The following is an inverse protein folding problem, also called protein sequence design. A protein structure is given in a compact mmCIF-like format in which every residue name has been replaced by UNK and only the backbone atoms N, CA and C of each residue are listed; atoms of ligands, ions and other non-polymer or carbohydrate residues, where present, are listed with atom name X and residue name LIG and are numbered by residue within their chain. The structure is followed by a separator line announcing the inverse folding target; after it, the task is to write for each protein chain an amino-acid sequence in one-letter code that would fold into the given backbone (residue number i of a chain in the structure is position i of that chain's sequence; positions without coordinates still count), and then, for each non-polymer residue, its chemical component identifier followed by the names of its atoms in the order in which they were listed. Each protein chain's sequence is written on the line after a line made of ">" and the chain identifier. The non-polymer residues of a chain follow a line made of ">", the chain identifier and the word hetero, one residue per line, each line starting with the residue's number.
data_IF_431441761614
#
_entry.id   IF_431441761614
#
_cell.length_a   1.000
_cell.length_b   1.000
_cell.length_c   1.000
_cell.angle_alpha   90.00
_cell.angle_beta   90.00
_cell.angle_gamma   90.00
#
_symmetry.space_group_name_H-M   'P 1'
#
loop_
_entity.id
_entity.type
_entity.pdbx_description
1 polymer ?
#
# COMPACT_ATOMS: atom_id res chain seq x y z
N UNK A 1 -3.07 -15.82 -23.91
CA UNK A 1 -2.27 -14.81 -23.32
C UNK A 1 -2.71 -13.75 -22.28
N UNK A 2 -1.72 -14.30 -21.42
CA UNK A 2 -2.18 -13.88 -20.29
C UNK A 2 -2.27 -12.30 -19.94
N UNK A 3 -3.00 -11.89 -18.92
CA UNK A 3 -3.48 -10.67 -18.83
C UNK A 3 -2.20 -9.37 -18.53
N UNK A 4 -2.03 -8.66 -19.20
CA UNK A 4 -0.88 -7.48 -19.12
C UNK A 4 -1.03 -7.42 -17.15
N UNK A 5 -2.41 -6.84 -16.60
CA UNK A 5 -2.38 -6.62 -15.69
C UNK A 5 -1.78 -7.30 -14.85
N UNK A 6 -2.49 -8.47 -14.94
CA UNK A 6 -1.99 -9.70 -13.39
C UNK A 6 -0.91 -9.88 -13.93
N UNK A 7 0.37 -9.67 -14.60
CA UNK A 7 1.45 -10.17 -14.82
C UNK A 7 2.11 -8.67 -13.88
N UNK A 8 1.36 -7.31 -14.02
CA UNK A 8 2.26 -6.38 -13.39
C UNK A 8 2.35 -6.38 -12.13
N UNK A 9 0.79 -6.95 -11.39
CA UNK A 9 0.43 -7.28 -9.92
C UNK A 9 1.03 -8.46 -9.23
N UNK A 10 1.98 -9.45 -10.18
CA UNK A 10 2.40 -10.10 -10.11
C UNK A 10 3.79 -10.30 -8.91
N UNK A 11 4.38 -9.19 -10.40
CA UNK A 11 5.80 -9.25 -10.65
C UNK A 11 5.83 -8.03 -9.51
N UNK A 12 4.85 -6.95 -8.74
CA UNK A 12 5.07 -6.18 -7.89
C UNK A 12 5.26 -6.49 -6.49
N UNK A 13 3.94 -7.76 -6.31
CA UNK A 13 3.82 -8.81 -5.23
C UNK A 13 5.31 -9.62 -4.75
N UNK A 14 5.29 -9.67 -5.61
CA UNK A 14 7.00 -10.62 -5.39
C UNK A 14 8.28 -9.65 -4.98
N UNK A 15 8.35 -8.64 -5.30
CA UNK A 15 8.90 -7.69 -4.93
C UNK A 15 9.15 -7.22 -3.30
N UNK A 16 7.91 -7.99 -2.25
CA UNK A 16 7.44 -7.44 -1.29
C UNK A 16 7.71 -9.21 -0.10
N UNK A 17 7.20 -9.29 1.07
CA UNK A 17 6.82 -9.95 1.75
C UNK A 17 5.92 -11.06 1.44
N UNK A 18 4.79 -10.80 -0.21
CA UNK A 18 4.10 -11.41 -0.36
C UNK A 18 4.26 -12.38 -1.55
N UNK A 19 6.10 -12.33 -1.77
CA UNK A 19 6.48 -13.70 -2.32
C UNK A 19 6.90 -14.56 -1.40
N UNK A 20 6.01 -15.21 -0.08
CA UNK A 20 6.09 -15.87 0.59
C UNK A 20 5.08 -16.63 1.23
N UNK A 21 4.03 -16.24 0.37
CA UNK A 21 2.97 -17.04 0.04
C UNK A 21 2.56 -17.44 -1.02
N UNK A 22 1.70 -18.84 -0.89
CA UNK A 22 1.36 -19.75 -1.61
C UNK A 22 1.05 -19.19 -3.38
N UNK A 23 1.22 -20.00 -4.47
CA UNK A 23 0.63 -18.81 -5.45
C UNK A 23 -0.82 -18.86 -5.98
N UNK A 24 -1.16 -19.80 -4.77
CA UNK A 24 -2.70 -19.80 -4.63
C UNK A 24 -2.96 -18.71 -3.71
N UNK A 25 -2.71 -18.88 -2.92
CA UNK A 25 -3.21 -17.48 -1.82
C UNK A 25 -2.28 -15.78 -2.33
N UNK A 26 -1.33 -16.12 -3.25
CA UNK A 26 -0.97 -15.00 -3.22
C UNK A 26 -1.98 -14.67 -5.27
N UNK A 27 -2.24 -15.19 -5.86
CA UNK A 27 -3.54 -15.18 -6.41
C UNK A 27 -4.49 -14.43 -5.86
N UNK A 28 -5.68 -15.16 -5.07
CA UNK A 28 -6.58 -14.85 -4.54
C UNK A 28 -6.23 -13.38 -4.20
N UNK A 29 -5.31 -12.67 -3.25
CA UNK A 29 -5.19 -12.08 -2.63
C UNK A 29 -5.04 -10.33 -3.63
N UNK A 30 -4.37 -10.99 -5.17
CA UNK A 30 -4.17 -10.29 -5.96
C UNK A 30 -5.41 -9.60 -6.78
N UNK A 31 -6.42 -10.61 -6.56
CA UNK A 31 -7.23 -11.19 -7.69
C UNK A 31 -8.87 -10.10 -7.38
N UNK A 32 -8.57 -9.61 -5.98
CA UNK A 32 -9.38 -8.26 -5.38
C UNK A 32 -8.45 -6.76 -5.14
N UNK A 33 -7.04 -7.38 -5.92
CA UNK A 33 -6.72 -5.96 -5.80
C UNK A 33 -6.67 -5.01 -6.90
N UNK A 34 -6.81 -3.75 -6.85
CA UNK A 34 -6.84 -2.44 -7.64
C UNK A 34 -6.22 -1.20 -7.72
N UNK A 35 -6.01 -0.98 -8.91
CA UNK A 35 -4.60 0.29 -9.35
C UNK A 35 -5.62 1.62 -8.83
N UNK A 36 -4.77 1.77 -7.84
CA UNK A 36 -5.06 3.94 -7.78
C UNK A 36 -4.00 4.80 -7.80
N UNK A 37 -4.67 5.95 -8.32
CA UNK A 37 -3.36 7.21 -8.35
C UNK A 37 -4.28 7.94 -7.21
N UNK A 38 -2.58 8.53 -6.44
CA UNK A 38 -3.08 9.44 -5.48
C UNK A 38 -2.09 10.75 -6.00
N UNK A 39 -2.98 11.82 -6.52
CA UNK A 39 -2.03 13.11 -6.76
C UNK A 39 -1.54 13.69 -5.51
N UNK A 40 -0.35 14.41 -5.76
CA UNK A 40 0.35 14.82 -5.00
C UNK A 40 -0.36 15.66 -3.84
N UNK A 41 0.38 15.27 -2.62
CA UNK A 41 -0.70 15.69 -1.20
C UNK A 41 -1.52 15.47 -1.01
N UNK A 42 -2.41 14.49 -1.67
CA UNK A 42 -3.00 13.66 -1.37
C UNK A 42 -3.33 12.80 0.30
N UNK A 43 -4.13 13.06 1.08
CA UNK A 43 -4.18 12.50 2.72
C UNK A 43 -5.08 11.01 2.00
N UNK A 44 -4.02 9.89 2.14
CA UNK A 44 -4.48 8.43 1.84
C UNK A 44 -5.58 8.15 2.87
N UNK A 45 -4.93 8.33 4.14
CA UNK A 45 -6.25 8.00 5.43
C UNK A 45 -5.54 8.69 6.45
N UNK A 46 -6.80 8.94 7.53
CA UNK A 46 -6.33 9.63 9.23
C UNK A 46 -6.55 8.46 9.97
N UNK A 47 -5.56 8.28 10.81
CA UNK A 47 -6.07 7.81 12.00
C UNK A 47 -7.39 7.48 13.01
N UNK A 48 -8.26 6.33 12.74
CA UNK A 48 -9.60 5.74 13.44
C UNK A 48 -10.46 6.29 11.92
N UNK A 49 -10.21 6.30 10.76
CA UNK A 49 -10.67 6.18 9.46
C UNK A 49 -10.27 4.34 9.21
N UNK A 50 -11.25 3.67 8.67
CA UNK A 50 -11.12 2.33 7.96
C UNK A 50 -9.97 2.58 7.11
N UNK A 51 -8.98 1.55 6.90
CA UNK A 51 -7.62 1.75 6.58
C UNK A 51 -8.57 0.35 5.36
N UNK A 52 -7.43 0.94 3.91
CA UNK A 52 -7.24 -0.24 3.53
C UNK A 52 -5.81 -0.17 3.05
N UNK A 53 -4.98 -1.13 2.75
CA UNK A 53 -3.80 -2.03 2.45
C UNK A 53 -3.50 -1.83 1.14
N UNK A 54 -2.36 -1.18 1.11
CA UNK A 54 -1.84 -0.15 -0.08
C UNK A 54 -0.27 -0.94 -0.40
N UNK A 55 -0.40 -1.41 -1.41
CA UNK A 55 1.57 -1.96 -1.94
C UNK A 55 1.17 -0.63 -2.85
N UNK A 56 2.58 -0.33 -2.81
CA UNK A 56 3.43 1.01 -3.58
C UNK A 56 4.13 0.78 -4.59
N UNK A 57 3.47 0.67 -5.50
CA UNK A 57 3.88 0.64 -6.93
C UNK A 57 5.18 1.46 -7.80
N UNK A 58 4.94 2.65 -7.35
CA UNK A 58 5.63 4.12 -7.79
C UNK A 58 5.18 5.01 -6.78
N UNK A 59 5.97 6.30 -7.12
CA UNK A 59 6.30 7.71 -5.89
C UNK A 59 6.18 7.37 -4.81
N UNK A 60 6.23 8.51 -4.09
CA UNK A 60 6.91 8.34 -2.75
C UNK A 60 5.90 9.03 -1.66
N UNK A 61 5.80 8.53 -0.39
CA UNK A 61 4.54 9.42 0.31
C UNK A 61 5.78 9.19 1.96
N UNK A 62 4.67 9.87 2.72
CA UNK A 62 4.93 9.69 3.96
C UNK A 62 4.07 9.62 5.03
N UNK A 63 3.76 8.97 6.61
CA UNK A 63 3.11 9.23 7.40
C UNK A 63 3.99 10.64 8.33
N UNK A 64 3.06 10.89 9.36
CA UNK A 64 3.22 12.17 9.97
C UNK A 64 2.05 12.20 11.31
N UNK A 65 2.26 12.54 12.25
CA UNK A 65 1.69 12.52 13.41
C UNK A 65 1.44 14.56 13.61
N UNK A 66 0.10 14.59 13.60
CA UNK A 66 -0.13 16.13 14.26
C UNK A 66 -0.12 16.42 15.60
N UNK A 67 0.07 17.46 15.84
CA UNK A 67 0.54 18.00 17.86
C UNK A 67 -0.68 18.52 17.40
N UNK A 68 -1.56 19.35 18.81
CA UNK A 68 -2.34 20.07 18.86
C UNK A 68 -1.80 21.33 18.24
N UNK A 69 -0.30 21.91 18.29
CA UNK A 69 -0.24 23.01 18.20
C UNK A 69 -0.44 23.21 16.42
N UNK A 70 -0.54 22.57 15.74
CA UNK A 70 -0.15 22.82 14.16
C UNK A 70 0.46 21.78 13.50
N UNK A 71 1.85 21.88 14.38
CA UNK A 71 3.06 21.01 13.47
C UNK A 71 2.82 19.38 13.73
N UNK A 72 3.86 19.05 12.43
CA UNK A 72 3.67 17.78 11.92
C UNK A 72 5.16 17.20 12.15
N UNK A 73 5.30 15.70 13.15
CA UNK A 73 6.39 15.26 13.00
C UNK A 73 6.05 14.48 11.97
N UNK A 74 7.21 14.12 10.79
CA UNK A 74 7.05 12.71 9.72
C UNK A 74 7.89 11.82 10.96
N UNK A 75 6.78 10.36 10.59
CA UNK A 75 7.53 9.14 11.48
C UNK A 75 8.17 8.14 10.48
N UNK A 76 7.40 8.09 9.20
CA UNK A 76 7.86 7.70 8.16
C UNK A 76 7.79 7.84 7.19
N UNK A 77 9.16 7.23 6.11
CA UNK A 77 9.17 7.63 4.37
C UNK A 77 8.52 6.34 4.11
N UNK A 78 7.82 6.42 3.08
CA UNK A 78 7.61 5.04 2.17
C UNK A 78 7.64 5.11 0.80
N UNK A 79 7.79 4.36 -0.07
CA UNK A 79 8.20 4.70 -1.84
C UNK A 79 7.70 2.89 -2.14
N UNK A 80 8.26 2.81 -3.34
CA UNK A 80 8.09 1.02 -4.05
C UNK A 80 8.45 -0.16 -3.50
N UNK A 81 7.80 -0.58 -3.58
CA UNK A 81 7.53 -2.39 -2.58
C UNK A 81 7.38 -2.05 -1.61
N UNK A 82 7.26 -1.08 -0.88
CA UNK A 82 6.37 -1.07 0.58
C UNK A 82 5.22 -0.86 0.72
N UNK A 83 4.21 -1.76 2.28
CA UNK A 83 2.92 -2.60 1.95
C UNK A 83 2.99 -1.18 3.26
N UNK A 84 1.46 -0.30 2.90
CA UNK A 84 1.38 0.30 4.28
C UNK A 84 -0.11 0.22 4.35
N UNK A 85 -0.63 0.57 5.70
CA UNK A 85 -2.34 -0.12 6.46
C UNK A 85 -2.73 -1.32 6.47
N UNK A 86 -1.63 -2.30 6.41
CA UNK A 86 -1.59 -3.74 6.81
C UNK A 86 -1.95 -3.70 8.34
N UNK A 87 -1.26 -2.99 8.97
CA UNK A 87 -1.64 -3.60 10.53
C UNK A 87 -2.95 -3.04 10.96
N UNK A 88 -3.23 -1.71 10.45
CA UNK A 88 -4.99 -1.14 10.55
C UNK A 88 -5.73 -2.05 10.05
N UNK A 89 -5.83 -2.46 8.61
CA UNK A 89 -6.51 -3.73 8.55
C UNK A 89 -6.91 -5.03 9.31
N UNK A 90 -5.63 -5.23 10.23
CA UNK A 90 -6.00 -6.21 10.45
C UNK A 90 -6.53 -6.63 11.88
N UNK A 91 -7.49 -5.61 12.11
CA UNK A 91 -8.76 -5.40 13.45
C UNK A 91 -8.19 -6.36 14.76
#
# INVERSE_FOLDING_TARGET
>A
MKDPEVGRKQAIAASTFLKELSSESLNALLSSAMYINFPEGTVIYRPGEESQTLLIESGEGRMWIGAADGRRMVVRHFGPGEIIGLVASLG
#
